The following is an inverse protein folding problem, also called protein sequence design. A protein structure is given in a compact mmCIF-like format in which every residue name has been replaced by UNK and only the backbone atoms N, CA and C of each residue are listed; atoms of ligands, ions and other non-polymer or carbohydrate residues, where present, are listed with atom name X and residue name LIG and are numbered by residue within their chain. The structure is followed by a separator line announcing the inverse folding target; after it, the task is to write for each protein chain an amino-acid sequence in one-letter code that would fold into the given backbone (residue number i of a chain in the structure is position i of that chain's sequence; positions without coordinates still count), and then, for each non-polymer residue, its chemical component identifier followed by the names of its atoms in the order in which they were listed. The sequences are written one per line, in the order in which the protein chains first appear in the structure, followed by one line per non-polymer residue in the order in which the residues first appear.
data_IF_217517766381
#
_entry.id   IF_217517766381
#
_cell.length_a   1.000
_cell.length_b   1.000
_cell.length_c   1.000
_cell.angle_alpha   90.00
_cell.angle_beta   90.00
_cell.angle_gamma   90.00
#
_symmetry.space_group_name_H-M   'P 1'
#
loop_
_entity.id
_entity.type
_entity.pdbx_description
1 polymer ?
#
# COMPACT_ATOMS: atom_id res chain seq x y z
N UNK A 1 -2.95 -10.86 -15.38
CA UNK A 1 -3.69 -11.71 -15.69
C UNK A 1 -3.77 -13.14 -14.41
N UNK A 2 -2.65 -13.02 -13.55
CA UNK A 2 -3.04 -13.54 -12.12
C UNK A 2 -3.96 -13.13 -11.41
N UNK A 3 -4.29 -12.25 -11.23
CA UNK A 3 -5.27 -11.47 -10.03
C UNK A 3 -6.48 -11.69 -10.39
N UNK A 4 -6.86 -11.61 -11.44
CA UNK A 4 -8.67 -11.97 -11.77
C UNK A 4 -9.19 -13.49 -11.45
N UNK A 5 -7.80 -14.13 -11.11
CA UNK A 5 -8.47 -15.76 -10.99
C UNK A 5 -8.67 -15.86 -8.94
N UNK A 6 -8.48 -14.64 -8.43
CA UNK A 6 -8.88 -14.77 -6.91
C UNK A 6 -10.82 -14.83 -6.81
N UNK A 7 -10.95 -13.57 -7.36
CA UNK A 7 -12.57 -13.11 -7.37
C UNK A 7 -13.33 -14.00 -8.58
N UNK A 8 -12.52 -14.72 -9.69
CA UNK A 8 -13.02 -15.53 -10.90
C UNK A 8 -13.26 -17.10 -9.42
N UNK A 9 -12.13 -17.57 -8.44
CA UNK A 9 -12.13 -18.64 -8.27
C UNK A 9 -13.04 -18.65 -6.91
N UNK A 10 -13.31 -17.53 -6.42
CA UNK A 10 -14.45 -17.33 -5.14
C UNK A 10 -15.43 -17.48 -6.01
N UNK A 11 -15.84 -16.54 -7.19
CA UNK A 11 -17.34 -17.12 -7.70
C UNK A 11 -17.54 -17.62 -8.74
N UNK A 12 -16.46 -18.41 -8.56
CA UNK A 12 -16.70 -19.93 -9.15
C UNK A 12 -17.15 -21.04 -8.21
N UNK A 13 -16.98 -20.78 -6.84
CA UNK A 13 -17.61 -21.40 -6.07
C UNK A 13 -19.03 -20.91 -5.29
N UNK A 14 -19.29 -19.61 -5.71
CA UNK A 14 -20.58 -19.00 -4.87
C UNK A 14 -22.12 -19.44 -6.07
N UNK A 15 -21.56 -19.97 -7.17
CA UNK A 15 -22.68 -20.65 -8.03
C UNK A 15 -23.72 -21.57 -7.60
N UNK A 16 -23.79 -21.41 -6.37
CA UNK A 16 -25.40 -21.78 -5.71
C UNK A 16 -25.86 -21.98 -4.41
N UNK A 17 -26.69 -20.82 -4.36
CA UNK A 17 -27.83 -21.18 -3.08
C UNK A 17 -28.23 -19.44 -2.76
N UNK A 18 -29.58 -19.47 -3.32
CA UNK A 18 -30.86 -18.12 -3.30
C UNK A 18 -30.53 -18.45 -1.31
N UNK A 19 -31.09 -16.73 -1.07
CA UNK A 19 -31.17 -16.73 0.10
C UNK A 19 -30.51 -16.18 1.14
N UNK A 20 -30.49 -15.21 1.82
CA UNK A 20 -30.00 -14.34 2.96
C UNK A 20 -28.88 -14.39 3.31
N UNK A 21 -27.93 -14.61 3.00
CA UNK A 21 -26.48 -14.34 3.60
C UNK A 21 -25.76 -13.38 2.80
N UNK A 22 -24.64 -12.49 2.34
CA UNK A 22 -23.61 -11.72 2.04
C UNK A 22 -22.83 -12.86 1.75
N UNK A 23 -22.81 -13.22 0.14
CA UNK A 23 -22.11 -13.90 -0.68
C UNK A 23 -20.50 -13.46 0.10
N UNK A 24 -19.53 -14.88 0.52
CA UNK A 24 -18.41 -14.42 0.74
C UNK A 24 -17.35 -13.76 0.06
N UNK A 25 -17.45 -13.58 -1.15
CA UNK A 25 -17.26 -12.94 -1.61
C UNK A 25 -17.05 -11.25 -1.57
N UNK A 26 -18.59 -10.68 -1.38
CA UNK A 26 -18.70 -9.84 -1.28
C UNK A 26 -18.32 -8.90 -0.06
N UNK A 27 -18.33 -9.84 1.14
CA UNK A 27 -18.13 -9.61 2.29
C UNK A 27 -16.59 -9.36 2.51
N UNK A 28 -15.71 -10.08 1.82
CA UNK A 28 -14.44 -10.18 1.71
C UNK A 28 -13.59 -9.31 1.20
N UNK A 29 -14.84 -8.28 0.08
CA UNK A 29 -14.03 -7.60 -0.73
C UNK A 29 -14.88 -6.30 0.41
N UNK A 30 -15.21 -5.92 1.15
CA UNK A 30 -15.56 -4.90 1.75
C UNK A 30 -14.82 -5.18 3.10
N UNK A 31 -13.94 -5.98 3.51
CA UNK A 31 -13.28 -6.25 5.01
C UNK A 31 -14.19 -6.66 5.84
N UNK A 32 -15.23 -7.08 5.83
CA UNK A 32 -16.15 -7.44 5.89
C UNK A 32 -16.07 -9.46 6.87
N UNK A 33 -15.54 -9.47 7.41
CA UNK A 33 -15.01 -10.90 7.48
C UNK A 33 -16.41 -11.64 8.63
N UNK A 34 -16.85 -10.65 9.36
CA UNK A 34 -17.67 -11.11 10.45
C UNK A 34 -19.11 -11.63 9.95
N UNK A 35 -19.25 -11.09 8.27
CA UNK A 35 -20.80 -11.11 7.19
C UNK A 35 -20.00 -12.25 6.14
N UNK A 36 -19.14 -12.80 6.76
CA UNK A 36 -18.69 -14.03 5.42
C UNK A 36 -19.63 -15.36 6.26
N UNK A 37 -20.56 -16.05 5.24
CA UNK A 37 -21.23 -17.09 5.44
C UNK A 37 -20.31 -18.34 5.12
N UNK A 38 -19.65 -19.03 5.74
CA UNK A 38 -19.13 -20.37 5.24
C UNK A 38 -20.24 -21.55 5.04
N UNK A 39 -21.36 -21.70 5.39
CA UNK A 39 -22.41 -22.22 4.90
C UNK A 39 -22.19 -22.78 3.44
N UNK A 40 -21.96 -24.42 3.15
CA UNK A 40 -22.11 -24.52 1.83
C UNK A 40 -20.42 -24.51 0.82
N UNK A 41 -19.75 -24.10 1.84
CA UNK A 41 -17.89 -23.55 0.99
C UNK A 41 -17.50 -25.12 1.19
N UNK A 42 -17.26 -25.88 0.62
CA UNK A 42 -15.58 -27.08 0.90
C UNK A 42 -14.71 -26.49 2.02
N UNK A 43 -13.63 -26.99 2.58
CA UNK A 43 -12.69 -27.11 3.21
C UNK A 43 -11.77 -26.58 3.00
N UNK A 44 -10.73 -26.67 1.09
CA UNK A 44 -9.95 -25.74 0.75
C UNK A 44 -10.62 -24.13 0.36
N UNK A 45 -12.03 -24.04 0.09
CA UNK A 45 -12.34 -22.79 -0.03
C UNK A 45 -12.38 -21.65 1.01
N UNK A 46 -12.75 -22.55 2.40
CA UNK A 46 -12.92 -22.20 4.09
C UNK A 46 -11.55 -22.01 4.41
N UNK A 47 -10.63 -22.87 4.39
CA UNK A 47 -9.26 -22.63 4.37
C UNK A 47 -8.72 -21.59 4.01
N UNK A 48 -8.71 -21.07 2.42
CA UNK A 48 -8.20 -20.22 2.24
C UNK A 48 -8.85 -18.90 2.34
N UNK A 49 -10.15 -18.64 2.53
CA UNK A 49 -10.69 -17.43 3.14
C UNK A 49 -10.37 -16.76 4.42
N UNK A 50 -10.09 -18.21 5.57
CA UNK A 50 -9.70 -18.13 6.54
C UNK A 50 -8.24 -17.36 6.95
N UNK A 51 -7.29 -18.20 5.66
CA UNK A 51 -5.68 -17.74 5.81
C UNK A 51 -5.92 -16.30 5.27
N UNK A 52 -6.70 -15.51 4.04
CA UNK A 52 -6.40 -14.15 3.43
C UNK A 52 -7.11 -13.31 4.71
N UNK A 53 -8.08 -13.65 5.32
CA UNK A 53 -8.73 -12.85 6.66
C UNK A 53 -7.63 -12.68 8.05
N UNK A 54 -6.57 -13.59 8.07
CA UNK A 54 -5.61 -13.67 9.14
C UNK A 54 -4.25 -13.11 8.40
N UNK A 55 -4.50 -13.16 6.98
CA UNK A 55 -3.00 -12.38 6.52
C UNK A 55 -3.63 -11.09 6.39
N UNK A 56 -4.81 -10.54 6.12
CA UNK A 56 -5.75 -8.77 6.03
C UNK A 56 -5.17 -8.58 7.37
N UNK A 57 -4.96 -9.21 8.80
CA UNK A 57 -4.97 -8.72 9.87
C UNK A 57 -3.64 -9.05 10.46
N UNK A 58 -2.66 -9.42 9.56
CA UNK A 58 -1.38 -9.56 9.99
C UNK A 58 -0.61 -11.21 11.18
N UNK A 59 -1.90 -11.41 11.24
CA UNK A 59 -2.08 -12.58 11.97
C UNK A 59 -1.26 -14.03 11.28
N UNK A 60 -0.29 -13.93 10.55
CA UNK A 60 0.87 -14.62 9.65
C UNK A 60 0.85 -16.11 10.33
N UNK A 61 1.22 -16.08 11.50
CA UNK A 61 1.43 -17.97 12.14
C UNK A 61 0.03 -18.29 12.37
N UNK A 62 -0.98 -17.62 11.51
CA UNK A 62 -2.32 -18.65 11.65
C UNK A 62 -2.70 -18.92 10.25
N UNK A 63 -2.48 -17.60 9.32
CA UNK A 63 -2.38 -17.71 8.22
C UNK A 63 -1.67 -18.70 7.43
N UNK A 64 -0.43 -18.86 7.19
CA UNK A 64 0.73 -19.77 6.56
C UNK A 64 0.05 -21.19 6.59
N UNK A 65 -0.36 -22.32 8.00
CA UNK A 65 -0.83 -23.50 8.03
C UNK A 65 -1.56 -23.70 6.81
N UNK A 66 -2.70 -22.75 6.88
CA UNK A 66 -3.92 -22.92 6.34
C UNK A 66 -3.78 -22.47 4.40
N UNK A 67 -2.99 -21.81 4.12
CA UNK A 67 -2.58 -21.39 3.03
C UNK A 67 -2.07 -22.53 2.36
N UNK A 68 -0.60 -23.21 3.31
CA UNK A 68 0.20 -24.65 2.57
C UNK A 68 -0.72 -25.61 2.86
N UNK A 69 -1.51 -25.77 3.75
CA UNK A 69 -2.93 -26.65 3.25
C UNK A 69 -3.50 -26.79 2.05
N UNK A 70 -4.06 -25.47 1.67
CA UNK A 70 -4.80 -25.49 0.41
C UNK A 70 -3.65 -25.22 -0.49
N UNK A 71 -2.47 -24.88 -0.64
CA UNK A 71 -1.62 -25.10 -1.59
C UNK A 71 -0.86 -26.33 -2.05
N UNK A 72 -1.14 -27.65 -1.41
CA UNK A 72 -1.12 -29.04 -1.49
C UNK A 72 -2.22 -29.50 -2.32
N UNK A 73 -3.54 -28.83 -2.00
CA UNK A 73 -5.02 -29.73 -2.93
C UNK A 73 -4.57 -29.45 -4.36
N UNK A 74 -3.40 -30.15 -4.65
CA UNK A 74 -3.67 -30.27 -6.37
C UNK A 74 -4.50 -30.41 -7.48
N UNK A 75 -5.90 -31.41 -6.70
CA UNK A 75 -7.09 -31.17 -7.84
C UNK A 75 -8.22 -30.18 -7.45
N UNK A 76 -7.66 -29.58 -6.44
CA UNK A 76 -8.61 -28.18 -6.36
C UNK A 76 -8.50 -27.05 -7.06
N UNK A 77 -9.29 -25.88 -8.08
CA UNK A 77 -8.75 -24.41 -8.36
C UNK A 77 -8.06 -23.96 -7.26
N UNK A 78 -7.80 -23.98 -6.06
CA UNK A 78 -7.26 -22.54 -5.40
C UNK A 78 -5.86 -23.25 -4.83
N UNK A 79 -5.48 -24.23 -5.30
CA UNK A 79 -4.14 -24.49 -4.92
C UNK A 79 -3.06 -23.81 -6.06
N UNK A 80 -3.61 -23.30 -7.16
CA UNK A 80 -2.27 -22.75 -7.41
C UNK A 80 -2.70 -21.44 -7.22
N UNK A 81 -3.42 -20.86 -6.97
CA UNK A 81 -3.93 -19.62 -6.04
C UNK A 81 -3.29 -19.49 -5.12
N UNK A 82 -3.42 -20.28 -4.31
CA UNK A 82 -2.84 -20.64 -2.49
C UNK A 82 -1.13 -20.33 -2.74
N UNK A 83 -0.40 -21.46 -3.96
CA UNK A 83 1.32 -20.92 -3.50
C UNK A 83 1.08 -19.64 -4.51
N UNK A 84 0.43 -19.16 -5.67
CA UNK A 84 1.25 -17.90 -6.16
C UNK A 84 0.43 -16.68 -4.56
N UNK A 85 0.00 -17.02 -3.80
CA UNK A 85 -0.23 -15.78 -2.73
C UNK A 85 0.42 -15.96 -2.03
N UNK A 86 1.21 -17.31 -1.72
CA UNK A 86 2.22 -17.56 -0.38
C UNK A 86 3.86 -17.06 -1.20
N UNK A 87 3.64 -17.64 -2.01
CA UNK A 87 5.26 -17.65 -3.17
C UNK A 87 5.52 -15.91 -2.57
N UNK A 88 4.50 -15.24 -3.56
CA UNK A 88 5.19 -13.78 -3.86
C UNK A 88 4.38 -13.03 -2.83
N UNK A 89 3.24 -12.84 -2.43
CA UNK A 89 2.66 -11.47 -1.29
C UNK A 89 3.33 -12.01 0.22
N UNK A 90 3.02 -13.77 0.26
CA UNK A 90 3.17 -13.99 1.91
C UNK A 90 4.71 -14.56 2.43
N UNK A 91 5.16 -14.85 1.57
CA UNK A 91 6.67 -15.05 1.54
C UNK A 91 7.73 -13.74 0.92
N UNK A 92 7.64 -13.91 -0.29
CA UNK A 92 8.85 -12.73 -0.80
C UNK A 92 8.88 -11.25 -0.77
N UNK A 93 7.48 -10.83 -0.76
CA UNK A 93 7.46 -9.64 -0.46
C UNK A 93 7.93 -9.43 1.40
N UNK A 94 7.36 -10.09 2.04
CA UNK A 94 7.52 -10.51 3.34
C UNK A 94 8.77 -10.29 3.90
N UNK A 95 10.22 -10.74 2.79
CA UNK A 95 11.35 -11.09 3.53
C UNK A 95 12.01 -11.84 3.45
N UNK A 96 10.93 -13.88 3.88
CA UNK A 96 10.77 -15.07 3.97
C UNK A 96 11.19 -15.76 3.26
N UNK A 97 12.15 -15.57 2.44
CA UNK A 97 12.88 -15.86 1.51
C UNK A 97 13.32 -17.24 1.94
N UNK A 98 13.73 -18.14 2.41
CA UNK A 98 14.07 -19.31 2.87
C UNK A 98 12.57 -20.01 3.32
N UNK A 99 11.79 -19.91 3.80
CA UNK A 99 10.57 -20.30 3.59
C UNK A 99 9.57 -20.40 2.04
N UNK A 100 10.27 -19.33 1.56
CA UNK A 100 9.56 -19.79 -0.05
C UNK A 100 10.41 -20.66 -0.64
N UNK A 101 11.56 -20.99 -0.52
CA UNK A 101 12.63 -22.14 -1.09
C UNK A 101 12.38 -23.23 -1.00
N UNK A 102 12.34 -23.59 0.40
CA UNK A 102 11.98 -24.32 1.56
C UNK A 102 10.91 -25.30 0.87
N UNK A 103 9.28 -24.28 0.70
CA UNK A 103 8.24 -24.67 0.09
C UNK A 103 8.17 -25.08 -1.13
N UNK A 104 8.84 -23.67 -1.84
CA UNK A 104 9.15 -24.48 -3.30
C UNK A 104 9.80 -25.77 -3.58
N UNK A 105 10.38 -26.22 -2.71
CA UNK A 105 11.34 -27.70 -3.24
C UNK A 105 10.56 -28.37 -2.45
N UNK A 106 9.89 -28.23 -1.73
CA UNK A 106 8.87 -29.35 -1.03
C UNK A 106 7.99 -29.81 -2.27
N UNK A 107 7.26 -28.71 -2.64
CA UNK A 107 6.14 -29.23 -3.54
C UNK A 107 7.11 -29.25 -5.48
N UNK A 108 8.67 -28.83 -5.63
CA UNK A 108 9.08 -29.48 -6.48
C UNK A 108 8.66 -28.41 -7.48
N UNK A 109 8.60 -27.09 -7.32
CA UNK A 109 7.94 -26.11 -8.12
C UNK A 109 9.04 -24.96 -8.20
N UNK A 110 9.22 -24.18 -9.20
CA UNK A 110 9.97 -23.00 -9.18
C UNK A 110 8.85 -21.84 -9.53
N UNK A 111 8.59 -21.37 -8.49
CA UNK A 111 8.00 -19.91 -8.82
C UNK A 111 8.57 -18.42 -9.33
N UNK A 112 8.14 -17.39 -10.02
CA UNK A 112 9.10 -16.57 -10.73
C UNK A 112 9.98 -15.90 -9.88
N UNK A 113 9.61 -16.13 -8.80
CA UNK A 113 10.42 -15.45 -7.36
C UNK A 113 11.63 -16.12 -7.12
N UNK A 114 11.38 -17.48 -7.08
CA UNK A 114 12.69 -18.80 -6.55
C UNK A 114 14.30 -18.54 -6.98
N UNK A 115 14.36 -17.67 -8.30
CA UNK A 115 15.79 -17.40 -8.64
C UNK A 115 16.49 -16.73 -7.51
N UNK A 116 15.40 -15.47 -7.52
CA UNK A 116 15.83 -14.28 -6.66
C UNK A 116 16.01 -15.08 -5.24
N UNK A 117 14.68 -15.45 -4.64
CA UNK A 117 14.54 -16.07 -3.31
C UNK A 117 15.54 -16.68 -2.77
N UNK A 118 16.46 -17.63 -3.17
CA UNK A 118 17.20 -18.71 -3.70
C UNK A 118 18.96 -17.50 -2.83
N UNK A 119 19.34 -17.12 -4.06
CA UNK A 119 20.04 -15.50 -3.41
C UNK A 119 19.75 -15.15 -2.25
N UNK A 120 18.89 -14.69 -1.87
CA UNK A 120 18.53 -14.20 -0.74
C UNK A 120 18.31 -14.94 0.45
N UNK A 121 17.72 -16.16 0.34
CA UNK A 121 17.61 -17.08 1.59
C UNK A 121 18.84 -17.45 2.72
N UNK A 122 20.17 -16.37 2.01
CA UNK A 122 21.27 -16.99 2.90
C UNK A 122 21.63 -15.39 3.48
N UNK A 123 21.19 -14.47 3.30
CA UNK A 123 21.17 -13.10 3.69
C UNK A 123 19.82 -13.02 4.66
N UNK A 124 20.93 -11.85 6.01
CA UNK A 124 20.25 -11.60 7.10
C UNK A 124 18.38 -11.32 6.72
N UNK A 125 17.70 -10.86 7.68
CA UNK A 125 16.48 -10.36 7.28
C UNK A 125 16.57 -9.47 7.23
N UNK A 126 15.73 -8.22 7.22
CA UNK A 126 15.31 -6.82 7.36
C UNK A 126 15.08 -6.88 8.87
N UNK A 127 16.11 -6.25 9.11
CA UNK A 127 16.06 -5.51 10.84
C UNK A 127 16.04 -4.18 11.08
N UNK A 128 15.00 -3.74 11.72
CA UNK A 128 14.37 -2.57 12.00
C UNK A 128 14.66 -2.26 13.78
N UNK A 129 15.46 -1.47 14.11
CA UNK A 129 15.98 -0.85 15.34
C UNK A 129 15.51 0.43 15.50
N UNK A 130 15.03 0.66 16.90
CA UNK A 130 14.97 2.21 17.58
C UNK A 130 15.84 2.06 18.68
N UNK A 131 16.19 3.71 18.70
CA UNK A 131 17.60 3.61 19.92
C UNK A 131 16.08 4.00 20.90
N UNK A 132 15.08 4.41 20.69
CA UNK A 132 14.01 5.32 21.50
C UNK A 132 12.70 4.93 21.32
N UNK A 133 11.62 4.97 21.76
CA UNK A 133 10.49 4.29 21.44
C UNK A 133 9.39 5.58 20.68
N UNK A 134 10.02 6.51 20.48
CA UNK A 134 9.27 7.13 19.59
C UNK A 134 10.23 8.53 19.04
N UNK A 135 10.45 9.22 18.12
CA UNK A 135 11.26 10.44 17.99
C UNK A 135 10.28 11.08 16.95
N UNK A 136 10.70 12.40 16.54
CA UNK A 136 10.48 13.56 15.89
C UNK A 136 11.01 13.99 15.13
N UNK A 137 11.02 13.86 14.00
CA UNK A 137 12.24 14.39 12.59
C UNK A 137 11.66 15.64 12.14
N UNK A 138 12.13 16.32 11.32
CA UNK A 138 11.98 17.55 10.44
C UNK A 138 11.53 17.01 9.33
N UNK A 139 10.79 17.02 8.02
CA UNK A 139 10.47 16.55 6.99
C UNK A 139 10.18 17.65 5.74
N UNK A 140 10.80 17.52 4.73
CA UNK A 140 10.34 18.50 3.52
C UNK A 140 9.20 18.20 2.69
N UNK A 141 8.33 19.11 2.98
CA UNK A 141 6.84 18.69 2.49
C UNK A 141 7.00 19.59 0.54
N UNK A 142 6.54 18.65 -0.76
CA UNK A 142 6.54 19.63 -1.86
C UNK A 142 5.59 20.82 -1.93
N UNK A 143 6.66 22.09 -2.12
CA UNK A 143 5.60 23.60 -2.21
C UNK A 143 4.98 23.66 -2.62
N UNK A 144 4.74 22.73 -4.53
CA UNK A 144 3.58 22.69 -5.11
C UNK A 144 2.33 21.81 -5.22
N UNK A 145 2.84 20.23 -4.12
CA UNK A 145 1.69 19.43 -4.50
C UNK A 145 1.16 19.51 -3.43
N UNK A 146 1.94 19.80 -2.03
CA UNK A 146 1.80 19.74 -0.74
C UNK A 146 1.48 18.45 -0.05
N UNK A 147 1.63 17.58 -0.91
CA UNK A 147 1.46 15.83 -0.47
C UNK A 147 2.42 15.63 -0.41
N UNK A 148 3.67 15.80 -1.20
CA UNK A 148 5.10 14.54 -1.23
C UNK A 148 5.58 15.02 0.04
N UNK A 149 6.08 14.11 0.62
CA UNK A 149 7.09 13.77 1.87
C UNK A 149 8.45 13.27 1.80
N UNK A 150 9.47 14.57 2.20
CA UNK A 150 10.54 14.34 1.99
C UNK A 150 11.66 13.78 3.13
N UNK A 151 12.47 13.21 3.40
CA UNK A 151 13.41 12.91 4.93
C UNK A 151 14.42 13.10 4.27
N UNK A 152 15.50 13.76 5.23
CA UNK A 152 17.10 13.09 5.03
C UNK A 152 17.57 11.48 5.96
N UNK A 153 18.35 11.05 4.98
CA UNK A 153 18.54 9.72 5.55
C UNK A 153 19.91 9.77 5.31
N UNK A 154 20.52 8.75 6.42
CA UNK A 154 22.09 8.79 6.28
C UNK A 154 22.59 6.90 5.70
N UNK A 155 22.94 7.27 4.89
CA UNK A 155 23.75 5.82 3.78
C UNK A 155 25.04 5.87 3.95
N UNK A 156 25.87 5.28 3.73
CA UNK A 156 27.55 5.22 4.31
C UNK A 156 27.71 6.11 5.10
N UNK A 157 27.48 7.13 6.09
CA UNK A 157 27.96 8.59 7.14
C UNK A 157 27.28 9.96 6.15
N UNK A 158 27.15 9.57 4.89
CA UNK A 158 26.60 10.74 3.85
C UNK A 158 25.04 10.82 4.21
N UNK A 159 24.12 12.18 4.47
CA UNK A 159 22.89 12.08 4.06
C UNK A 159 22.21 12.42 2.72
N UNK A 160 21.11 11.90 2.48
CA UNK A 160 20.62 11.57 1.12
C UNK A 160 19.24 11.90 1.79
N UNK A 161 18.78 12.42 0.37
CA UNK A 161 17.19 12.70 0.31
C UNK A 161 16.32 11.65 -0.36
N UNK A 162 15.33 11.03 0.51
CA UNK A 162 14.32 9.97 0.21
C UNK A 162 13.16 10.98 -0.01
N UNK A 163 12.49 9.72 -0.68
CA UNK A 163 10.67 10.07 -0.53
C UNK A 163 10.00 9.47 0.45
N UNK A 164 9.05 9.29 0.82
CA UNK A 164 7.94 9.05 1.77
C UNK A 164 7.15 8.08 0.58
N UNK A 165 6.90 7.10 0.33
CA UNK A 165 5.99 6.54 -0.96
C UNK A 165 5.33 5.09 -0.15
N UNK A 166 4.19 5.34 -0.13
CA UNK A 166 3.58 3.82 0.32
C UNK A 166 2.74 3.38 -1.47
N UNK A 167 2.97 4.04 -2.58
CA UNK A 167 3.37 3.59 -3.72
C UNK A 167 3.58 2.48 -4.13
N UNK A 168 4.87 3.07 -3.47
CA UNK A 168 5.99 1.64 -3.64
C UNK A 168 5.89 0.03 -3.15
N UNK A 169 5.69 -1.06 -3.22
CA UNK A 169 6.08 -1.92 -2.39
C UNK A 169 7.10 -2.70 -1.34
N UNK A 170 8.27 -2.29 -2.70
CA UNK A 170 9.61 -2.25 -2.19
C UNK A 170 10.00 -0.69 -2.27
N UNK A 171 10.78 -0.52 -1.39
CA UNK A 171 11.51 0.85 -1.40
C UNK A 171 12.75 0.65 -2.51
N UNK A 172 13.40 2.15 -2.86
CA UNK A 172 13.80 2.40 -4.17
C UNK A 172 14.93 3.23 -4.23
N UNK A 173 16.50 2.92 -4.55
CA UNK A 173 17.41 3.91 -4.54
C UNK A 173 17.34 4.47 -6.20
N UNK A 174 18.14 5.19 -6.45
CA UNK A 174 18.50 5.53 -8.10
C UNK A 174 19.74 4.90 -8.76
N UNK A 175 19.89 4.72 -9.51
CA UNK A 175 20.97 3.51 -10.34
C UNK A 175 22.17 4.85 -9.85
N UNK A 176 22.16 6.17 -9.62
CA UNK A 176 23.54 6.85 -9.42
C UNK A 176 23.86 6.47 -7.87
N UNK A 177 22.93 6.81 -6.80
CA UNK A 177 23.09 5.90 -5.62
C UNK A 177 24.07 4.76 -5.35
N UNK A 178 23.10 3.55 -6.14
CA UNK A 178 23.85 2.35 -6.37
C UNK A 178 25.03 2.06 -6.47
N UNK A 179 25.75 2.80 -7.40
CA UNK A 179 26.67 3.25 -8.09
C UNK A 179 27.76 3.80 -7.05
N UNK A 180 27.53 4.89 -6.67
CA UNK A 180 28.28 5.29 -5.64
C UNK A 180 28.55 4.26 -4.28
N UNK A 181 27.40 3.64 -4.16
CA UNK A 181 28.13 2.98 -3.09
C UNK A 181 28.49 1.17 -3.93
N UNK A 182 28.27 1.34 -4.35
CA UNK A 182 29.25 -0.15 -5.02
C UNK A 182 28.42 -1.29 -4.78
N UNK A 183 27.23 -0.98 -5.21
CA UNK A 183 26.02 -2.12 -5.08
C UNK A 183 26.14 -3.07 -6.18
N UNK A 184 26.12 -4.54 -5.94
CA UNK A 184 26.19 -5.47 -7.23
C UNK A 184 24.97 -5.57 -7.61
N UNK A 185 24.11 -5.71 -8.89
CA UNK A 185 23.14 -5.42 -9.27
C UNK A 185 22.55 -7.25 -9.10
N UNK A 186 21.35 -7.16 -8.30
CA UNK A 186 20.43 -8.73 -8.59
C UNK A 186 19.78 -8.67 -9.49
N UNK A 187 19.20 -9.56 -9.79
CA UNK A 187 18.25 -10.21 -10.98
C UNK A 187 16.86 -9.24 -10.62
N UNK A 188 16.55 -8.61 -11.50
CA UNK A 188 14.65 -7.74 -11.98
C UNK A 188 14.05 -8.68 -10.88
N UNK A 189 13.05 -7.74 -10.48
CA UNK A 189 12.11 -7.53 -9.55
C UNK A 189 10.77 -7.50 -10.48
N UNK A 190 9.62 -8.01 -10.81
CA UNK A 190 8.76 -7.47 -11.45
C UNK A 190 7.87 -6.97 -10.94
N UNK A 191 7.62 -5.63 -11.11
CA UNK A 191 6.67 -4.55 -10.77
C UNK A 191 5.89 -3.59 -12.02
N UNK A 192 4.84 -3.50 -11.03
CA UNK A 192 3.81 -2.49 -11.77
C UNK A 192 3.83 -0.97 -11.24
N UNK A 193 4.13 -0.11 -12.56
CA UNK A 193 4.10 1.03 -12.38
C UNK A 193 2.99 1.93 -12.16
N UNK A 194 3.38 3.29 -12.29
CA UNK A 194 2.10 4.26 -12.15
C UNK A 194 1.37 4.50 -13.45
N UNK A 195 1.88 3.38 -14.79
CA UNK A 195 1.06 3.64 -15.72
C UNK A 195 0.33 2.59 -15.88
N UNK A 196 0.00 1.28 -14.97
CA UNK A 196 -0.33 -0.45 -14.66
C UNK A 196 0.53 -1.02 -16.10
N UNK A 197 1.92 -0.90 -16.17
CA UNK A 197 2.92 -1.42 -16.92
C UNK A 197 3.90 -2.17 -16.23
N UNK A 198 4.22 -3.86 -16.25
CA UNK A 198 4.78 -4.43 -15.28
C UNK A 198 5.94 -4.58 -16.23
N UNK A 199 7.10 -3.96 -15.82
CA UNK A 199 8.30 -3.93 -15.94
C UNK A 199 9.34 -5.07 -14.94
N UNK A 200 10.50 -5.47 -15.64
CA UNK A 200 11.58 -6.32 -14.57
C UNK A 200 12.28 -4.68 -14.12
N UNK A 201 12.72 -4.52 -12.80
CA UNK A 201 13.70 -3.74 -12.54
C UNK A 201 14.79 -4.41 -11.86
N UNK A 202 16.05 -4.00 -11.95
CA UNK A 202 16.73 -4.73 -10.73
C UNK A 202 16.61 -4.59 -9.38
N UNK A 203 17.35 -5.66 -8.56
CA UNK A 203 17.01 -4.96 -6.91
C UNK A 203 19.18 -5.16 -7.08
N UNK A 204 19.09 -4.57 -5.74
CA UNK A 204 20.22 -4.72 -4.84
C UNK A 204 20.00 -4.66 -3.33
N UNK A 205 21.26 -4.97 -2.55
CA UNK A 205 21.17 -5.20 -1.24
C UNK A 205 21.79 -4.29 -0.58
N UNK A 206 20.86 -3.61 0.67
CA UNK A 206 21.57 -2.24 1.35
C UNK A 206 21.97 -2.90 2.67
N UNK A 207 22.77 -2.78 3.33
CA UNK A 207 23.48 -3.62 4.35
C UNK A 207 23.15 -2.05 5.47
N UNK A 208 22.75 -1.11 5.12
CA UNK A 208 22.31 -0.26 6.05
C UNK A 208 21.74 0.95 6.01
N UNK A 209 20.96 1.67 6.43
CA UNK A 209 20.51 3.39 6.34
C UNK A 209 19.81 3.18 7.94
N UNK A 210 20.38 4.96 7.84
CA UNK A 210 19.54 5.31 9.32
C UNK A 210 18.44 6.48 8.75
N UNK A 211 17.47 6.82 10.03
CA UNK A 211 16.85 7.85 9.45
C UNK A 211 16.40 8.14 10.88
N UNK A 212 16.98 9.42 11.24
CA UNK A 212 16.70 9.85 12.85
C UNK A 212 17.73 8.71 13.64
N UNK A 213 16.81 8.28 14.42
CA UNK A 213 17.50 7.10 15.74
C UNK A 213 17.14 5.45 15.04
N UNK A 214 16.65 5.71 13.42
CA UNK A 214 15.94 4.14 13.08
C UNK A 214 16.91 3.86 12.51
N UNK A 215 17.71 2.09 12.50
CA UNK A 215 18.53 1.57 12.23
C UNK A 215 17.84 0.75 11.31
N UNK A 216 17.57 0.58 9.91
CA UNK A 216 17.45 -0.57 9.29
C UNK A 216 18.14 -0.74 8.46
N UNK A 217 18.80 -2.06 8.72
CA UNK A 217 19.61 -3.12 8.26
C UNK A 217 19.34 -4.28 7.32
N UNK A 218 20.08 -4.64 6.48
CA UNK A 218 19.53 -5.55 5.15
C UNK A 218 18.33 -5.89 4.98
N UNK A 219 18.47 -4.45 4.01
CA UNK A 219 16.99 -4.81 3.25
C UNK A 219 17.38 -4.71 1.47
N UNK A 220 16.31 -5.12 0.40
CA UNK A 220 16.55 -5.29 -0.89
C UNK A 220 15.57 -3.88 -0.87
N UNK A 221 16.62 -3.35 -2.13
CA UNK A 221 15.91 -2.01 -2.62
C UNK A 221 16.13 -2.51 -3.72
N UNK A 222 14.90 -2.15 -5.12
CA UNK A 222 15.21 -1.56 -6.37
C UNK A 222 15.97 -0.79 -6.59
N UNK A 223 16.50 -0.86 -7.92
CA UNK A 223 17.30 -0.10 -8.41
C UNK A 223 16.90 0.98 -9.96
N UNK A 224 16.62 1.73 -9.86
CA UNK A 224 16.10 2.35 -10.52
C UNK A 224 16.86 3.15 -11.45
N UNK A 225 16.93 2.79 -12.52
CA UNK A 225 17.63 3.80 -14.10
C UNK A 225 17.48 4.94 -14.13
N UNK A 226 16.42 5.52 -13.77
CA UNK A 226 16.58 6.65 -13.72
C UNK A 226 15.57 7.56 -12.58
N UNK A 227 16.51 8.92 -12.52
CA UNK A 227 16.12 9.92 -11.03
C UNK A 227 14.46 9.90 -11.83
N UNK A 228 13.50 9.51 -10.33
CA UNK A 228 12.12 10.04 -10.44
C UNK A 228 11.87 11.27 -10.86
N UNK A 229 11.03 10.84 -12.35
CA UNK A 229 10.81 12.09 -12.77
C UNK A 229 10.05 13.91 -12.02
N UNK A 230 10.53 14.35 -12.10
CA UNK A 230 10.25 15.86 -11.49
C UNK A 230 10.74 16.05 -9.92
N UNK A 231 11.31 15.31 -9.52
CA UNK A 231 11.72 15.13 -7.65
C UNK A 231 13.34 14.57 -8.10
N UNK A 232 14.04 16.08 -7.34
CA UNK A 232 15.18 15.47 -6.87
C UNK A 232 15.39 14.69 -5.57
N UNK A 233 15.42 13.42 -5.68
CA UNK A 233 15.35 12.21 -4.77
C UNK A 233 16.36 11.03 -5.24
N UNK A 234 17.39 10.69 -4.22
CA UNK A 234 18.46 9.78 -4.07
C UNK A 234 17.89 8.50 -3.50
N UNK A 235 16.56 8.14 -3.61
CA UNK A 235 15.82 6.76 -3.33
C UNK A 235 14.37 7.38 -2.51
N UNK A 236 13.70 6.25 -2.36
CA UNK A 236 12.27 6.14 -2.18
C UNK A 236 12.22 5.20 -0.72
N UNK A 237 11.65 5.46 0.54
CA UNK A 237 11.83 4.37 1.77
C UNK A 237 9.84 4.01 0.97
N UNK A 238 9.79 2.70 0.81
CA UNK A 238 8.60 2.28 0.20
C UNK A 238 7.71 1.57 1.79
N UNK A 239 6.39 0.84 0.65
CA UNK A 239 5.47 0.42 2.09
C UNK A 239 6.62 -0.97 2.92
N UNK A 240 7.06 -1.61 2.21
CA UNK A 240 8.09 -2.69 2.98
C UNK A 240 8.60 -2.34 4.02
N UNK A 241 9.40 -0.72 3.97
CA UNK A 241 9.95 -0.31 5.21
C UNK A 241 8.89 0.38 6.51
N UNK A 242 7.94 1.21 5.36
CA UNK A 242 6.77 2.23 6.08
C UNK A 242 6.33 1.64 7.29
N UNK A 243 5.66 0.07 6.65
CA UNK A 243 4.43 -0.80 7.88
C UNK A 243 5.51 -1.67 9.02
N UNK A 244 6.54 -1.14 9.22
CA UNK A 244 7.09 -1.57 10.53
C UNK A 244 7.32 -0.77 11.43
N UNK A 245 6.51 0.32 11.05
CA UNK A 245 6.24 1.33 11.88
C UNK A 245 5.28 2.53 12.07
N UNK A 246 5.37 2.31 13.08
CA UNK A 246 4.03 3.67 13.42
C UNK A 246 4.12 5.06 13.19
N UNK A 247 3.91 5.95 12.30
CA UNK A 247 4.41 6.72 12.23
C UNK A 247 3.11 7.98 11.36
N UNK A 248 2.79 9.40 12.10
CA UNK A 248 2.40 10.18 12.15
C UNK A 248 3.34 11.40 11.46
N UNK A 249 2.62 11.94 9.96
CA UNK A 249 2.93 13.27 9.38
C UNK A 249 1.65 14.17 9.94
N UNK A 250 2.84 15.44 10.86
CA UNK A 250 2.17 16.85 10.45
C UNK A 250 2.03 17.45 9.66
N UNK A 251 1.44 17.90 8.77
CA UNK A 251 1.74 18.83 7.63
C UNK A 251 2.17 20.30 7.76
N UNK A 252 1.26 20.87 8.83
CA UNK A 252 1.66 22.04 9.56
C UNK A 252 2.63 22.45 10.11
N UNK A 253 3.53 21.80 10.68
CA UNK A 253 4.68 21.81 11.36
C UNK A 253 5.69 21.10 10.55
N UNK A 254 5.65 20.56 9.51
CA UNK A 254 6.41 19.72 8.82
C UNK A 254 7.28 18.71 9.45
N UNK A 255 6.39 17.69 10.08
CA UNK A 255 7.39 16.73 10.88
C UNK A 255 6.80 15.32 10.72
N UNK A 256 7.59 14.63 10.92
CA UNK A 256 7.30 13.41 10.87
C UNK A 256 7.56 12.57 12.42
N UNK A 257 7.08 12.33 12.94
CA UNK A 257 6.81 11.70 14.27
C UNK A 257 6.81 9.38 13.92
N UNK A 258 7.68 8.91 14.13
CA UNK A 258 7.95 7.60 13.86
C UNK A 258 8.00 7.06 15.33
N UNK A 259 7.29 5.71 15.74
CA UNK A 259 7.55 5.87 17.13
C UNK A 259 7.42 4.19 16.66
N UNK A 260 7.76 2.91 17.83
CA UNK A 260 7.65 1.52 17.81
C UNK A 260 5.92 1.00 17.72
N UNK A 261 5.39 0.51 16.87
CA UNK A 261 4.13 -0.10 16.85
C UNK A 261 3.92 -1.45 18.01
N UNK A 262 3.23 -1.32 18.81
CA UNK A 262 2.47 -2.28 19.65
C UNK A 262 1.34 -2.53 19.32
N UNK A 263 1.41 -4.43 19.88
CA UNK A 263 -0.17 -4.65 19.43
C UNK A 263 -1.42 -3.79 19.98
N UNK A 264 -2.70 -3.29 19.58
CA UNK A 264 -3.56 -2.77 20.15
C UNK A 264 -4.75 -3.38 19.77
N UNK A 265 -5.56 -3.87 20.03
CA UNK A 265 -6.83 -4.70 19.98
C UNK A 265 -8.25 -3.72 19.81
N UNK A 266 -7.50 -2.92 20.64
CA UNK A 266 -8.72 -1.72 20.74
C UNK A 266 -8.97 -0.66 19.24
N UNK A 267 -8.06 -0.46 18.80
CA UNK A 267 -7.71 0.20 17.67
C UNK A 267 -8.77 -0.24 16.41
N UNK A 268 -9.68 0.91 15.58
CA UNK A 268 -10.17 0.88 15.23
C UNK A 268 -9.64 0.11 13.44
N UNK A 269 -10.12 -0.93 13.31
CA UNK A 269 -9.62 -1.63 12.06
C UNK A 269 -9.96 -1.26 10.59
N UNK A 270 -8.95 -0.01 10.56
CA UNK A 270 -9.89 0.36 8.73
C UNK A 270 -8.65 0.81 7.78
N UNK A 271 -7.46 -0.02 8.33
CA UNK A 271 -6.39 -0.27 7.39
C UNK A 271 -5.89 -1.53 7.04
N UNK A 272 -5.73 -1.79 5.52
CA UNK A 272 -5.99 -3.22 5.23
C UNK A 272 -4.93 -2.93 4.63
N UNK A 273 -4.36 -4.30 3.85
CA UNK A 273 -3.43 -4.87 2.99
C UNK A 273 -1.57 -5.34 2.66
N UNK A 274 -1.40 -5.86 2.49
CA UNK A 274 0.09 -6.10 2.36
C UNK A 274 0.61 -5.43 1.63
N UNK A 275 0.88 -5.72 0.32
CA UNK A 275 1.25 -5.39 -1.04
C UNK A 275 1.42 -3.84 -0.70
N UNK A 276 0.31 -3.33 -0.47
CA UNK A 276 -0.19 -2.17 -0.18
C UNK A 276 -1.42 -1.45 0.38
N UNK A 277 -1.07 -0.55 0.68
CA UNK A 277 -2.37 -0.37 2.17
C UNK A 277 -3.63 0.63 1.57
N UNK A 278 -4.47 -0.48 2.00
CA UNK A 278 -6.26 0.12 1.75
C UNK A 278 -6.35 0.73 3.01
N UNK A 279 -7.05 2.35 2.96
CA UNK A 279 -7.68 2.96 3.91
C UNK A 279 -9.19 2.57 3.54
N UNK A 280 -10.17 2.01 4.66
CA UNK A 280 -11.56 2.07 4.50
C UNK A 280 -11.81 3.05 4.91
N UNK A 281 -12.14 4.06 4.12
CA UNK A 281 -12.84 5.18 4.33
C UNK A 281 -14.86 5.39 3.88
N UNK A 282 -15.43 6.45 4.36
CA UNK A 282 -16.61 6.91 4.02
C UNK A 282 -16.98 7.88 3.39
N UNK A 283 -17.90 7.49 2.31
CA UNK A 283 -18.45 8.79 1.80
C UNK A 283 -19.33 9.72 2.75
N UNK A 284 -19.63 11.21 2.68
CA UNK A 284 -20.57 11.54 3.51
C UNK A 284 -22.27 10.69 3.93
N UNK A 285 -22.11 9.65 3.10
CA UNK A 285 -23.45 9.27 3.09
C UNK A 285 -23.61 8.00 3.43
N UNK A 286 -22.67 7.87 4.34
CA UNK A 286 -21.87 6.50 4.83
C UNK A 286 -22.03 5.11 3.85
N UNK A 287 -21.61 5.27 2.55
CA UNK A 287 -20.92 4.29 1.84
C UNK A 287 -19.22 4.34 1.97
N UNK A 288 -19.00 2.82 2.02
CA UNK A 288 -17.40 2.56 2.46
C UNK A 288 -16.61 2.31 0.89
N UNK A 289 -15.25 2.96 0.62
CA UNK A 289 -14.34 2.91 0.04
C UNK A 289 -13.19 2.60 0.38
N UNK A 290 -12.94 1.42 0.03
CA UNK A 290 -11.34 0.83 -0.56
C UNK A 290 -10.03 1.28 -1.30
N UNK A 291 -9.72 2.37 -1.19
CA UNK A 291 -8.84 3.65 -0.77
C UNK A 291 -7.90 2.78 -1.27
N UNK A 292 -6.70 2.76 -1.97
CA UNK A 292 -5.38 2.43 -2.03
C UNK A 292 -4.51 3.84 -1.33
N UNK A 293 -4.15 3.81 -0.76
CA UNK A 293 -3.39 4.87 0.19
C UNK A 293 -1.64 5.05 -0.75
N UNK A 294 -1.76 6.15 -1.48
CA UNK A 294 -0.57 6.17 -2.45
C UNK A 294 0.06 7.77 -1.90
N UNK A 295 0.82 7.97 -1.00
CA UNK A 295 1.76 8.75 -0.08
C UNK A 295 2.42 9.77 -1.59
N UNK A 296 2.81 9.10 -2.35
CA UNK A 296 3.42 9.68 -3.99
C UNK A 296 2.44 10.05 -5.09
N UNK A 297 1.22 10.01 -5.21
CA UNK A 297 0.30 10.25 -5.74
C UNK A 297 -0.49 11.41 -5.29
N UNK A 298 -1.32 12.80 -6.15
CA UNK A 298 -1.92 13.19 -5.91
C UNK A 298 -3.08 13.58 -5.70
N UNK A 299 -3.85 13.66 -4.52
CA UNK A 299 -5.63 14.13 -4.76
C UNK A 299 -6.16 12.39 -4.20
N UNK A 300 -7.75 12.63 -4.65
CA UNK A 300 -8.36 11.35 -4.95
C UNK A 300 -8.47 11.14 -6.30
N UNK A 301 -8.30 9.75 -6.58
CA UNK A 301 -8.94 8.70 -7.71
C UNK A 301 -9.90 8.40 -7.26
N UNK A 302 -10.52 7.86 -8.25
CA UNK A 302 -11.92 6.96 -8.12
C UNK A 302 -11.29 5.78 -9.70
N UNK A 303 -12.00 4.67 -9.34
CA UNK A 303 -12.30 3.71 -10.34
C UNK A 303 -13.54 3.87 -10.72
N UNK A 304 -13.85 3.02 -11.75
CA UNK A 304 -15.24 2.52 -12.32
C UNK A 304 -16.10 1.92 -11.15
N UNK A 305 -15.21 0.80 -10.06
CA UNK A 305 -15.78 0.51 -9.15
C UNK A 305 -16.16 1.51 -8.56
N UNK A 306 -15.21 2.43 -7.81
CA UNK A 306 -15.60 3.33 -6.63
C UNK A 306 -16.69 4.17 -6.98
N UNK A 307 -16.98 4.51 -8.41
CA UNK A 307 -17.76 5.46 -8.82
C UNK A 307 -19.19 4.68 -8.64
N UNK A 308 -19.20 3.01 -9.09
CA UNK A 308 -20.61 2.62 -8.53
C UNK A 308 -21.11 2.50 -7.22
N UNK A 309 -20.46 2.57 -6.46
CA UNK A 309 -20.66 2.54 -4.66
C UNK A 309 -21.06 4.08 -4.35
N UNK A 310 -20.89 5.66 -5.23
CA UNK A 310 -21.48 6.66 -5.11
C UNK A 310 -22.58 6.88 -5.22
N UNK A 311 -23.91 7.30 -4.71
CA UNK A 311 -25.15 7.91 -4.94
C UNK A 311 -25.12 9.31 -5.80
N UNK A 312 -24.55 9.94 -5.52
CA UNK A 312 -23.83 11.22 -6.14
C UNK A 312 -23.09 11.87 -6.59
N UNK A 313 -23.00 12.22 -7.55
CA UNK A 313 -22.31 12.90 -8.29
C UNK A 313 -21.79 14.08 -9.68
N UNK A 314 -21.53 14.83 -9.70
CA UNK A 314 -20.99 15.57 -10.95
C UNK A 314 -19.68 15.25 -11.71
N UNK A 315 -20.09 15.42 -12.98
CA UNK A 315 -18.70 15.39 -13.89
C UNK A 315 -17.98 16.60 -14.73
N UNK A 316 -16.80 16.86 -15.19
CA UNK A 316 -16.42 17.28 -15.89
C UNK A 316 -15.47 16.80 -16.99
N UNK A 317 -15.53 17.35 -18.19
CA UNK A 317 -14.01 17.56 -18.89
C UNK A 317 -13.01 18.26 -19.00
N UNK A 318 -11.71 17.88 -18.47
CA UNK A 318 -10.25 18.80 -18.24
C UNK A 318 -9.54 18.27 -19.27
N UNK A 319 -9.08 19.87 -19.64
CA UNK A 319 -8.17 19.06 -21.08
C UNK A 319 -6.14 18.97 -19.82
N UNK A 320 -5.63 18.10 -20.12
CA UNK A 320 -4.37 17.73 -19.62
C UNK A 320 -3.92 17.18 -20.70
N UNK A 321 -2.10 18.59 -20.18
CA UNK A 321 -1.16 18.28 -21.75
C UNK A 321 -0.43 16.58 -21.01
N UNK A 322 0.09 15.72 -21.45
CA UNK A 322 0.51 14.56 -21.09
C UNK A 322 1.74 13.90 -22.69
N UNK A 323 2.33 12.80 -21.71
CA UNK A 323 2.38 11.86 -22.88
C UNK A 323 1.80 10.51 -23.06
N UNK A 324 1.57 10.38 -24.08
CA UNK A 324 0.84 8.46 -24.18
C UNK A 324 1.63 8.20 -25.82
N UNK A 325 1.63 6.46 -25.74
CA UNK A 325 2.53 6.33 -26.17
C UNK A 325 3.96 6.54 -27.53
N UNK A 326 4.06 7.38 -26.62
CA UNK A 326 5.78 8.38 -27.17
C UNK A 326 5.69 9.36 -27.61
N UNK A 327 3.77 10.03 -27.76
CA UNK A 327 3.58 11.35 -28.45
C UNK A 327 3.32 12.36 -26.98
N UNK A 328 3.66 13.82 -26.85
CA UNK A 328 3.31 14.58 -26.25
C UNK A 328 1.66 15.31 -26.95
N UNK A 329 0.93 15.34 -26.41
CA UNK A 329 -0.33 15.72 -26.50
C UNK A 329 -1.48 16.84 -25.48
N UNK A 330 -2.35 16.70 -26.00
CA UNK A 330 -3.24 17.26 -25.41
C UNK A 330 -4.48 16.40 -25.03
N UNK A 331 -5.07 16.12 -23.71
CA UNK A 331 -5.72 14.74 -23.42
C UNK A 331 -7.18 14.99 -22.74
N UNK A 332 -8.10 14.84 -23.20
CA UNK A 332 -9.74 14.49 -22.25
C UNK A 332 -9.81 13.64 -21.08
N UNK A 333 -9.53 14.79 -19.93
CA UNK A 333 -9.62 13.58 -19.15
C UNK A 333 -11.72 13.70 -18.37
N UNK A 334 -12.34 12.98 -18.21
CA UNK A 334 -13.52 13.19 -17.34
C UNK A 334 -13.25 12.61 -16.00
N UNK A 335 -13.60 14.06 -15.10
CA UNK A 335 -13.47 14.01 -13.86
C UNK A 335 -14.76 14.02 -12.71
N UNK A 336 -14.53 13.77 -11.72
CA UNK A 336 -15.49 14.24 -10.74
C UNK A 336 -15.37 15.53 -10.09
N UNK A 337 -16.53 16.82 -10.26
CA UNK A 337 -16.12 18.05 -10.19
C UNK A 337 -15.43 18.45 -8.74
N UNK A 338 -16.31 17.95 -7.62
CA UNK A 338 -15.51 17.79 -6.40
C UNK A 338 -16.27 16.28 -5.35
N UNK A 339 -15.73 15.48 -4.29
CA UNK A 339 -16.38 14.32 -2.96
C UNK A 339 -16.47 15.11 -2.30
N UNK A 340 -16.76 14.23 -1.18
CA UNK A 340 -16.47 14.81 0.15
C UNK A 340 -16.51 13.27 0.69
N UNK A 341 -15.14 13.23 1.76
CA UNK A 341 -15.18 11.70 2.19
C UNK A 341 -15.43 11.95 3.82
N UNK A 342 -16.13 10.91 4.66
CA UNK A 342 -15.78 10.91 6.20
C UNK A 342 -14.73 10.22 6.38
N UNK A 343 -13.81 10.80 7.66
CA UNK A 343 -12.75 9.81 7.61
C UNK A 343 -12.34 10.52 9.31
N UNK A 344 -11.84 9.73 10.01
CA UNK A 344 -11.98 9.78 11.29
C UNK A 344 -12.81 11.13 12.19
N UNK A 345 -13.94 10.86 11.50
CA UNK A 345 -15.46 11.74 11.59
C UNK A 345 -14.83 13.07 11.58
N UNK A 346 -13.97 13.38 10.32
CA UNK A 346 -13.96 14.58 9.67
C UNK A 346 -14.55 14.65 8.23
N UNK A 347 -14.72 15.49 7.89
CA UNK A 347 -15.03 15.44 6.48
C UNK A 347 -14.24 16.27 5.54
N UNK A 348 -13.81 15.53 4.75
CA UNK A 348 -12.50 15.55 4.13
C UNK A 348 -13.09 16.28 2.55
N UNK A 349 -12.78 16.92 1.68
CA UNK A 349 -13.02 17.82 0.47
C UNK A 349 -12.23 17.28 -0.75
N UNK A 350 -12.34 16.41 -1.62
CA UNK A 350 -11.32 16.22 -2.79
C UNK A 350 -12.19 17.19 -3.90
N UNK A 351 -11.04 17.60 -4.51
CA UNK A 351 -11.36 18.77 -5.88
C UNK A 351 -11.36 18.27 -6.99
N UNK A 352 -11.63 18.07 -8.14
CA UNK A 352 -10.94 17.52 -9.66
C UNK A 352 -10.90 16.33 -9.40
N UNK A 353 -11.36 15.48 -8.73
CA UNK A 353 -11.35 13.55 -8.32
C UNK A 353 -11.02 12.87 -10.29
N UNK A 354 -10.24 12.90 -10.31
CA UNK A 354 -9.52 11.74 -11.42
C UNK A 354 -10.34 10.37 -11.76
N UNK A 355 -10.81 10.21 -12.55
CA UNK A 355 -11.66 8.85 -12.92
C UNK A 355 -10.57 7.51 -13.68
N UNK A 356 -10.31 6.85 -12.86
CA UNK A 356 -8.96 6.29 -13.22
C UNK A 356 -9.83 4.89 -14.64
N UNK A 357 -8.96 4.85 -15.48
CA UNK A 357 -9.81 3.78 -16.07
C UNK A 357 -9.55 2.09 -16.23
N UNK A 358 -7.90 2.10 -14.82
CA UNK A 358 -7.28 0.64 -14.58
C UNK A 358 -8.27 0.06 -13.36
N UNK A 359 -8.43 -0.90 -13.57
CA UNK A 359 -9.17 -1.60 -12.22
C UNK A 359 -8.11 -2.80 -11.87
N UNK A 360 -7.24 -1.94 -10.59
CA UNK A 360 -6.74 -2.94 -10.03
C UNK A 360 -6.84 -3.47 -8.65
N UNK A 361 -6.21 -4.67 -8.51
CA UNK A 361 -6.82 -5.34 -7.34
C UNK A 361 -5.34 -5.21 -6.23
N UNK A 362 -5.63 -5.91 -4.97
CA UNK A 362 -4.49 -6.64 -3.92
C UNK A 362 -5.10 -7.30 -3.35
N UNK A 363 -4.59 -8.31 -3.29
CA UNK A 363 -4.86 -9.88 -2.89
C UNK A 363 -6.51 -10.45 -2.99
N UNK A 364 -6.43 -9.94 -4.63
CA UNK A 364 -8.22 -10.14 -5.36
C UNK A 364 -9.18 -9.15 -4.64
N UNK A 365 -8.81 -8.61 -3.58
CA UNK A 365 -9.93 -7.25 -3.23
C UNK A 365 -9.74 -5.78 -4.60
N UNK A 366 -10.97 -5.57 -4.88
CA UNK A 366 -10.71 -4.73 -6.11
C UNK A 366 -10.65 -3.08 -5.23
N UNK A 367 -10.05 -2.09 -5.91
CA UNK A 367 -9.75 -0.93 -5.57
C UNK A 367 -10.60 0.10 -6.21
N UNK A 368 -11.73 0.59 -5.04
CA UNK A 368 -12.14 1.73 -5.66
C UNK A 368 -11.52 3.09 -5.48
N UNK A 369 -10.37 3.31 -5.52
CA UNK A 369 -9.61 4.18 -6.38
C UNK A 369 -8.44 4.82 -5.11
N UNK A 370 -7.92 5.68 -5.71
CA UNK A 370 -6.61 6.29 -5.04
C UNK A 370 -6.32 7.07 -4.08
N UNK A 371 -6.39 7.13 -2.51
CA UNK A 371 -6.01 8.16 -1.92
C UNK A 371 -4.69 8.74 -1.50
N UNK A 372 -4.16 9.82 -1.77
CA UNK A 372 -3.21 10.74 -1.24
C UNK A 372 -3.10 11.50 -0.01
N UNK A 373 -1.82 12.06 0.34
CA UNK A 373 -1.68 13.13 1.45
C UNK A 373 -2.18 14.18 0.83
N UNK A 374 -2.49 14.37 0.15
CA UNK A 374 -3.39 15.70 -0.57
C UNK A 374 -4.48 15.88 0.83
N UNK A 375 -5.51 14.98 0.91
CA UNK A 375 -6.49 15.22 1.52
C UNK A 375 -6.27 15.93 3.20
N UNK A 376 -5.21 15.20 3.43
CA UNK A 376 -4.46 15.44 4.63
C UNK A 376 -3.87 16.82 5.34
N UNK A 377 -3.22 17.14 4.71
CA UNK A 377 -2.42 18.04 4.36
C UNK A 377 -2.92 19.01 4.91
N UNK A 378 -3.76 19.52 5.51
CA UNK A 378 -4.20 20.55 6.65
C UNK A 378 -4.11 20.01 8.22
N UNK A 379 -3.88 18.18 8.27
CA UNK A 379 -3.78 17.94 9.82
C UNK A 379 -2.86 17.06 9.95
N UNK A 380 -2.81 16.31 10.83
CA UNK A 380 -1.79 14.92 11.48
C UNK A 380 -2.50 13.90 10.94
N UNK A 381 -1.76 13.33 9.94
CA UNK A 381 -2.02 11.79 9.67
C UNK A 381 -1.09 10.97 10.15
N UNK A 382 -1.81 9.92 10.52
CA UNK A 382 -1.09 8.98 11.73
C UNK A 382 -1.41 7.27 10.97
N UNK A 383 -0.45 6.86 10.61
CA UNK A 383 -0.23 5.38 9.84
C UNK A 383 0.33 4.42 11.00
N UNK A 384 -0.61 3.24 11.43
CA UNK A 384 -0.09 2.42 12.05
C UNK A 384 -0.40 1.14 11.57
N UNK A 385 0.72 0.59 10.41
CA UNK A 385 0.12 -0.66 9.75
C UNK A 385 -0.48 -2.13 11.12
N UNK A 386 0.91 -1.99 11.77
CA UNK A 386 0.56 -3.74 12.70
C UNK A 386 -0.93 -3.55 13.58
N UNK A 387 -1.39 -2.69 13.53
CA UNK A 387 -2.97 -2.36 13.98
C UNK A 387 -3.52 -2.31 13.39
N UNK A 388 -3.55 -2.15 12.00
CA UNK A 388 -4.75 -2.52 10.96
C UNK A 388 -5.21 -0.60 11.20
N UNK A 389 -4.56 0.26 11.38
CA UNK A 389 -5.42 1.57 12.15
C UNK A 389 -4.27 2.54 11.01
N UNK A 390 -5.69 3.44 10.88
CA UNK A 390 -5.01 4.73 10.42
C UNK A 390 -5.94 5.60 11.66
N UNK A 391 -5.48 7.45 11.22
CA UNK A 391 -6.41 8.18 12.28
C UNK A 391 -5.66 9.16 11.52
N UNK A 392 -6.49 10.50 11.15
CA UNK A 392 -6.42 11.66 10.42
C UNK A 392 -7.50 12.80 11.85
N UNK A 393 -6.39 13.83 11.96
CA UNK A 393 -6.85 14.32 13.29
C UNK A 393 -6.42 15.83 12.92
N UNK A 394 -7.20 16.85 11.87
CA UNK A 394 -7.46 18.23 11.43
C UNK A 394 -6.91 18.94 12.58
N UNK A 395 -5.83 19.97 12.23
CA UNK A 395 -5.00 20.66 12.94
C UNK A 395 -6.66 22.23 13.17
N UNK A 396 -6.37 22.65 14.82
CA UNK A 396 -7.19 23.71 14.69
C UNK A 396 -6.91 24.80 13.79
N UNK A 397 -8.35 25.21 13.09
CA UNK A 397 -8.17 26.44 12.38
C UNK A 397 -8.43 27.63 13.53
N UNK A 398 -7.12 27.84 13.92
CA UNK A 398 -6.71 29.42 14.56
C UNK A 398 -8.29 30.66 13.57
N UNK A 399 -8.81 30.51 14.87
CA UNK A 399 -9.64 31.79 14.56
C UNK A 399 -8.95 32.70 14.13
N UNK A 400 -9.40 33.67 13.68
CA UNK A 400 -8.85 35.08 13.44
C UNK A 400 -8.90 35.89 15.00
N UNK A 401 -7.52 36.21 15.51
CA UNK A 401 -7.90 37.26 16.94
C UNK A 401 -8.30 38.36 16.26
N UNK A 402 -9.89 38.48 17.19
CA UNK A 402 -10.60 39.78 16.93
C UNK A 402 -9.71 40.54 17.57
N UNK A 403 -9.11 41.28 17.06
CA UNK A 403 -8.46 42.59 17.18
C UNK A 403 -9.42 43.61 18.12
N UNK A 404 -9.54 43.72 19.38
CA UNK A 404 -10.99 45.03 19.66
C UNK A 404 -10.84 46.13 18.93
N UNK A 405 -11.97 46.18 18.15
CA UNK A 405 -11.54 47.86 17.17
C UNK A 405 -11.44 49.06 18.71
N UNK A 406 -10.40 49.60 18.60
CA UNK A 406 -10.41 50.47 19.13
C UNK A 406 -11.38 52.04 18.99
N UNK A 407 -12.24 52.00 19.49
CA UNK A 407 -13.11 53.19 19.46
C UNK A 407 -12.10 54.81 19.72
N UNK A 408 -12.09 55.40 18.33
CA UNK A 408 -11.97 56.52 19.23
C UNK A 408 -12.56 57.29 17.76
#
# INVERSE_FOLDING_TARGET
MKTITLIFCLALVAFSMAAQSVDPSTALANFRFEQINYAGLDTPSTDFIKAIEHTLYRRYNAAEPLLRKVARQINHPLHTVAQSYLFNDFYFVRAKYRELVTFADELQVKPPEYTLASLLAARPQLTVTLEEDSVTLPVGIHRKSRCHVFLTVIINGKPRKFMLDTGFTKSAITQQLADELHLSPLPGIEVVNALNRSLSVPACFIDSLKIGPFDLHNFLALRLNKSMPGLRVDGVIGWDILQQVAYTIDFKTSTLTVRQSRPDATADKNLFGILKPFMVVETDEGQRLNLFYDSGSNGLELSNNGLKKLNDYTTRRRIRFGFALGQAGLFWDKIVKRYRLSVSHSLLTANKVLITKHENFNIGIREDGIISNKLFNTGRLTIDALNNHFHYEPNPVHSPTVIPSSSR
#
